data_IF_249909139118
#
_entry.id   IF_249909139118
#
_cell.length_a   1.000
_cell.length_b   1.000
_cell.length_c   1.000
_cell.angle_alpha   90.00
_cell.angle_beta   90.00
_cell.angle_gamma   90.00
#
_symmetry.space_group_name_H-M   'P 1'
#
loop_
_entity.id
_entity.type
_entity.pdbx_description
1 polymer ?
#
# COMPACT_ATOMS: atom_id res chain seq x y z
N UNK A 1 -13.18 24.42 6.60
CA UNK A 1 -12.15 23.56 6.90
C UNK A 1 -11.42 23.09 5.35
N UNK A 2 -9.68 22.79 5.88
CA UNK A 2 -9.05 22.87 4.52
C UNK A 2 -9.50 21.19 3.82
N UNK A 3 -9.68 21.95 2.81
CA UNK A 3 -9.79 20.55 1.52
C UNK A 3 -8.19 20.58 1.12
N UNK A 4 -7.95 18.99 2.31
CA UNK A 4 -6.68 18.49 1.82
C UNK A 4 -7.00 18.01 0.72
N UNK A 5 -6.67 18.65 -0.25
CA UNK A 5 -6.04 18.63 -2.13
C UNK A 5 -5.97 16.40 -1.71
N UNK A 6 -7.27 15.77 -2.19
CA UNK A 6 -6.54 14.09 -2.20
C UNK A 6 -5.98 13.92 -3.58
N UNK A 7 -4.38 13.85 -3.30
CA UNK A 7 -3.90 13.85 -5.10
C UNK A 7 -4.78 12.67 -5.72
N UNK A 8 -5.05 13.51 -6.96
CA UNK A 8 -5.88 12.86 -7.89
C UNK A 8 -4.97 12.30 -8.52
N UNK A 9 -4.69 10.65 -8.16
CA UNK A 9 -3.55 10.31 -9.26
C UNK A 9 -4.30 10.15 -10.52
N UNK A 10 -5.82 10.49 -10.79
CA UNK A 10 -6.32 10.32 -12.05
C UNK A 10 -7.13 11.42 -12.60
N UNK A 11 -6.34 12.49 -11.90
CA UNK A 11 -6.98 13.73 -13.24
C UNK A 11 -6.03 13.24 -14.70
N UNK A 12 -7.19 13.83 -15.72
CA UNK A 12 -6.24 13.84 -16.61
C UNK A 12 -5.12 14.36 -17.56
N UNK A 13 -5.30 15.87 -16.17
CA UNK A 13 -4.15 16.79 -16.38
C UNK A 13 -2.86 15.85 -15.28
N UNK A 14 -3.39 15.24 -14.09
CA UNK A 14 -1.86 14.98 -13.35
C UNK A 14 -1.51 13.81 -13.57
N UNK A 15 -1.22 12.96 -14.91
CA UNK A 15 -0.97 11.87 -15.76
C UNK A 15 0.70 12.43 -16.35
N UNK A 16 1.53 12.89 -14.57
CA UNK A 16 2.75 12.49 -15.19
C UNK A 16 2.88 10.96 -15.43
N UNK A 17 3.93 10.88 -16.12
CA UNK A 17 4.39 9.42 -16.49
C UNK A 17 4.75 8.91 -14.99
N UNK A 18 4.23 7.93 -14.37
CA UNK A 18 4.72 7.28 -13.29
C UNK A 18 5.99 5.78 -13.31
N UNK A 19 7.15 6.38 -13.18
CA UNK A 19 8.13 5.54 -13.65
C UNK A 19 8.08 3.78 -13.04
N UNK A 20 6.61 3.52 -12.76
CA UNK A 20 6.47 2.18 -12.57
C UNK A 20 6.57 1.29 -13.96
N UNK A 21 7.55 1.75 -15.16
CA UNK A 21 7.49 1.22 -15.98
C UNK A 21 8.42 -0.03 -16.33
N UNK A 22 8.49 -1.55 -14.81
CA UNK A 22 9.37 -1.77 -15.20
C UNK A 22 8.26 -2.95 -15.49
N UNK A 23 7.42 -2.80 -17.00
CA UNK A 23 7.43 -4.28 -17.35
C UNK A 23 8.83 -5.75 -17.26
N UNK A 24 8.05 -6.27 -16.54
CA UNK A 24 8.59 -7.76 -16.52
C UNK A 24 8.99 -8.33 -17.47
N UNK A 25 10.71 -8.08 -18.29
CA UNK A 25 10.79 -9.22 -18.89
C UNK A 25 12.07 -9.25 -18.59
N UNK A 26 13.23 -9.94 -18.04
CA UNK A 26 14.07 -10.97 -17.51
C UNK A 26 14.55 -11.22 -16.10
N UNK A 27 14.35 -12.42 -15.76
CA UNK A 27 15.39 -13.27 -15.09
C UNK A 27 16.52 -13.24 -15.58
N UNK A 28 17.55 -12.64 -15.20
CA UNK A 28 18.83 -12.57 -15.78
C UNK A 28 19.87 -11.54 -16.35
N UNK A 29 19.02 -10.49 -16.31
CA UNK A 29 20.12 -8.94 -16.71
C UNK A 29 20.42 -8.68 -15.39
N UNK A 30 21.66 -8.60 -15.11
CA UNK A 30 22.24 -7.68 -14.14
C UNK A 30 21.38 -6.59 -13.75
N UNK A 31 20.97 -5.77 -12.81
CA UNK A 31 20.19 -4.48 -11.82
C UNK A 31 20.99 -4.26 -12.51
N UNK A 32 20.96 -3.42 -13.65
CA UNK A 32 22.01 -2.41 -14.17
C UNK A 32 21.40 -0.95 -13.20
N UNK A 33 22.33 -0.46 -12.79
CA UNK A 33 22.02 0.40 -11.30
C UNK A 33 21.27 2.10 -12.43
N UNK A 34 20.46 1.79 -12.59
CA UNK A 34 19.59 3.09 -12.59
C UNK A 34 18.53 3.63 -11.41
N UNK A 35 19.96 3.91 -10.44
CA UNK A 35 19.35 4.49 -9.57
C UNK A 35 18.54 6.05 -10.19
N UNK A 36 17.87 6.44 -9.72
CA UNK A 36 17.64 7.87 -9.64
C UNK A 36 18.62 8.66 -8.50
N UNK A 37 19.41 9.08 -8.95
CA UNK A 37 20.28 10.16 -7.19
C UNK A 37 18.58 10.43 -7.06
N UNK A 38 18.38 9.53 -5.52
CA UNK A 38 17.21 10.31 -4.87
C UNK A 38 17.75 11.08 -4.02
N UNK A 39 17.51 12.40 -4.43
CA UNK A 39 17.27 13.60 -3.94
C UNK A 39 16.72 13.52 -2.61
N UNK A 40 17.63 13.69 -1.59
CA UNK A 40 17.16 13.57 -0.04
C UNK A 40 15.70 14.96 -0.30
N UNK A 41 14.86 14.72 0.08
CA UNK A 41 13.69 15.58 0.48
C UNK A 41 14.30 16.50 1.81
N UNK A 42 14.37 17.37 2.23
CA UNK A 42 14.72 17.75 3.54
C UNK A 42 13.62 17.38 4.86
N UNK A 43 14.14 16.78 6.10
CA UNK A 43 13.35 16.10 6.62
C UNK A 43 12.11 16.75 7.20
N UNK A 44 12.28 18.48 7.16
CA UNK A 44 11.20 19.20 7.86
C UNK A 44 10.42 19.43 6.39
N UNK A 45 10.22 18.42 5.08
CA UNK A 45 9.53 18.86 4.00
C UNK A 45 8.66 17.15 3.93
N UNK A 46 9.57 16.26 4.74
CA UNK A 46 8.44 14.98 4.49
C UNK A 46 7.32 15.09 5.25
N UNK A 47 6.18 14.74 4.31
CA UNK A 47 4.79 14.14 4.82
C UNK A 47 4.51 13.44 5.77
N UNK A 48 4.25 13.93 7.17
CA UNK A 48 4.11 12.58 8.43
C UNK A 48 2.96 11.59 7.42
N UNK A 49 2.26 11.72 6.83
CA UNK A 49 0.58 11.06 6.65
C UNK A 49 1.55 10.18 5.65
N UNK A 50 2.06 10.54 4.46
CA UNK A 50 3.12 9.65 3.57
C UNK A 50 4.03 8.98 4.51
N UNK A 51 4.44 8.96 5.54
CA UNK A 51 5.10 8.02 6.20
C UNK A 51 4.52 6.81 6.47
N UNK A 52 3.60 7.31 7.20
CA UNK A 52 2.37 5.89 7.55
C UNK A 52 2.13 5.18 6.76
N UNK A 53 1.67 5.91 5.19
CA UNK A 53 1.47 5.33 4.59
C UNK A 53 2.02 4.10 3.92
N UNK A 54 3.57 4.56 3.88
CA UNK A 54 4.37 3.79 3.03
C UNK A 54 4.56 2.58 4.21
N UNK A 55 4.35 3.27 5.35
CA UNK A 55 4.98 1.85 6.16
C UNK A 55 3.86 0.87 6.12
N UNK A 56 2.70 1.19 6.10
CA UNK A 56 1.65 0.70 6.19
C UNK A 56 1.53 -0.69 5.00
N UNK A 57 2.22 0.05 3.58
CA UNK A 57 1.94 -1.61 2.74
C UNK A 57 3.42 -2.27 3.14
N UNK A 58 4.62 -1.58 3.83
CA UNK A 58 5.28 -2.36 4.30
C UNK A 58 5.32 -3.36 4.73
N UNK A 59 4.81 -3.34 6.18
CA UNK A 59 4.29 -4.25 7.16
C UNK A 59 3.76 -4.78 6.99
N UNK A 60 2.15 -4.68 6.64
CA UNK A 60 0.89 -5.39 5.77
C UNK A 60 2.07 -6.60 5.32
N UNK A 61 2.76 -6.04 4.14
CA UNK A 61 3.29 -7.09 3.40
C UNK A 61 3.95 -7.87 3.86
N UNK A 62 4.96 -7.73 4.73
CA UNK A 62 5.70 -8.32 5.64
C UNK A 62 5.08 -9.41 6.28
N UNK A 63 3.91 -9.37 6.94
CA UNK A 63 2.81 -9.98 7.27
C UNK A 63 2.64 -11.14 6.53
N UNK A 64 2.05 -11.01 5.51
CA UNK A 64 1.19 -11.51 4.20
C UNK A 64 2.36 -12.34 4.04
N UNK A 65 3.86 -12.27 4.55
CA UNK A 65 4.86 -13.49 3.85
C UNK A 65 5.77 -12.74 2.20
N UNK A 66 5.00 -11.50 2.57
CA UNK A 66 6.05 -11.04 1.63
C UNK A 66 7.75 -10.36 1.76
N UNK A 67 8.31 -9.91 1.06
CA UNK A 67 9.92 -9.23 1.09
C UNK A 67 9.68 -7.96 0.48
N UNK A 68 9.47 -6.76 1.58
CA UNK A 68 9.77 -5.66 1.03
C UNK A 68 11.61 -5.49 0.29
N UNK A 69 11.47 -4.83 -0.68
CA UNK A 69 12.70 -4.54 -0.80
C UNK A 69 13.80 -2.97 -0.49
N UNK A 70 12.88 -1.92 -0.44
CA UNK A 70 13.14 -0.90 0.15
C UNK A 70 11.28 0.15 0.52
N UNK A 71 11.52 1.04 1.27
CA UNK A 71 10.67 1.72 1.09
C UNK A 71 11.07 3.43 1.50
N UNK A 72 9.96 4.34 0.38
CA UNK A 72 10.99 5.76 0.59
C UNK A 72 10.07 6.74 0.46
N UNK A 73 10.09 7.72 1.26
CA UNK A 73 8.82 9.14 1.41
C UNK A 73 9.81 10.21 0.35
N UNK A 74 10.56 10.28 0.08
CA UNK A 74 11.57 11.17 -1.05
C UNK A 74 11.23 10.96 -2.39
N UNK A 75 10.82 12.30 -2.91
CA UNK A 75 10.53 12.68 -4.59
C UNK A 75 9.29 12.06 -4.40
N UNK A 76 9.08 10.69 -4.70
CA UNK A 76 7.94 9.95 -4.68
C UNK A 76 8.06 8.87 -3.50
N UNK A 77 6.86 8.77 -2.87
CA UNK A 77 6.24 7.75 -1.95
C UNK A 77 6.42 6.30 -2.34
N UNK A 78 7.12 5.14 -2.00
CA UNK A 78 6.65 3.77 -2.95
C UNK A 78 7.36 3.01 -1.99
N UNK A 79 6.27 1.76 -1.60
CA UNK A 79 7.25 0.72 -0.98
C UNK A 79 7.51 -0.22 -2.39
N UNK A 80 8.96 -0.65 -2.73
CA UNK A 80 9.54 -1.79 -3.54
C UNK A 80 9.13 -3.27 -3.06
N UNK A 81 8.95 -4.43 -3.84
CA UNK A 81 8.39 -5.35 -3.28
C UNK A 81 9.34 -6.80 -3.77
N UNK A 82 9.87 -7.72 -3.39
CA UNK A 82 10.45 -8.62 -4.15
C UNK A 82 9.30 -9.08 -5.18
N UNK A 83 9.23 -10.66 -5.23
CA UNK A 83 8.21 -11.18 -5.94
C UNK A 83 6.88 -11.59 -4.30
N UNK A 84 5.63 -11.03 -5.74
CA UNK A 84 4.29 -11.13 -5.26
C UNK A 84 3.73 -12.36 -6.02
N UNK A 85 3.95 -13.22 -6.23
CA UNK A 85 3.57 -13.84 -7.26
C UNK A 85 3.34 -15.19 -6.33
N UNK A 86 3.45 -15.20 -4.88
CA UNK A 86 3.03 -16.15 -3.63
C UNK A 86 1.88 -15.81 -3.22
N UNK A 87 1.55 -14.67 -3.25
CA UNK A 87 0.61 -14.05 -2.24
C UNK A 87 -0.95 -14.55 -3.56
N UNK A 88 -1.83 -14.46 -2.95
CA UNK A 88 -2.87 -14.73 -3.37
C UNK A 88 -3.75 -13.11 -3.80
N UNK A 89 -4.82 -12.92 -4.94
CA UNK A 89 -5.14 -11.55 -4.77
C UNK A 89 -5.59 -11.08 -3.92
N UNK A 90 -6.83 -11.81 -2.88
CA UNK A 90 -7.03 -10.60 -1.81
C UNK A 90 -5.74 -10.29 -0.48
N UNK A 91 -4.78 -10.95 -0.61
CA UNK A 91 -3.91 -10.72 -0.09
C UNK A 91 -2.79 -9.45 -1.03
N UNK A 92 -2.80 -9.39 -2.12
CA UNK A 92 -2.05 -8.29 -3.15
C UNK A 92 -3.37 -7.04 -2.47
N UNK A 93 -4.14 -7.08 -2.43
CA UNK A 93 -5.41 -6.08 -2.07
C UNK A 93 -5.04 -5.78 -0.98
N UNK A 94 -5.40 -6.47 0.25
CA UNK A 94 -4.68 -6.11 1.15
C UNK A 94 -3.71 -5.52 1.36
N UNK A 95 -2.58 -5.65 0.84
CA UNK A 95 -1.39 -4.82 0.89
C UNK A 95 -2.07 -3.36 -0.06
N UNK A 96 -2.44 -3.23 -0.91
CA UNK A 96 -3.06 -1.81 -2.25
C UNK A 96 -3.61 -0.99 -0.62
N UNK A 97 -4.73 -1.95 0.03
CA UNK A 97 -5.47 -0.69 1.12
C UNK A 97 -4.76 -0.43 2.42
N UNK A 98 -3.84 -1.15 2.70
CA UNK A 98 -3.15 -0.88 3.93
C UNK A 98 -2.17 0.19 4.00
N UNK A 99 -1.56 0.47 3.56
CA UNK A 99 -1.42 2.59 2.91
C UNK A 99 -2.52 3.19 3.35
N UNK A 100 -3.48 3.75 2.70
CA UNK A 100 -4.80 4.86 2.78
C UNK A 100 -4.99 4.40 4.38
N UNK A 101 -5.25 3.29 5.05
CA UNK A 101 -5.77 3.08 6.12
C UNK A 101 -5.28 3.26 7.24
N UNK A 102 -3.90 2.94 7.17
CA UNK A 102 -2.51 3.14 8.48
C UNK A 102 -2.74 4.70 8.34
N UNK A 103 -2.16 5.31 7.06
CA UNK A 103 -2.70 6.84 7.50
C UNK A 103 -3.48 7.81 7.42
N UNK A 104 -5.03 7.21 7.39
CA UNK A 104 -5.96 7.49 8.11
C UNK A 104 -6.12 7.42 9.33
N UNK A 105 -5.53 5.93 10.11
CA UNK A 105 -6.10 5.78 11.60
C UNK A 105 -4.83 6.94 12.12
N UNK A 106 -3.34 6.82 11.69
CA UNK A 106 -2.08 8.14 12.37
C UNK A 106 -3.28 9.16 11.77
N UNK A 107 -4.30 9.64 11.48
CA UNK A 107 -5.09 11.12 11.52
C UNK A 107 -6.27 10.87 12.12
N UNK A 108 -6.14 9.80 12.45
CA UNK A 108 -7.22 9.10 13.72
C UNK A 108 -8.85 9.49 13.07
N UNK A 109 -9.10 9.03 11.81
CA UNK A 109 -9.97 8.84 11.00
C UNK A 109 -9.92 7.48 10.69
N UNK A 110 -11.08 7.12 11.96
CA UNK A 110 -11.79 5.46 12.02
C UNK A 110 -12.66 5.04 10.75
N UNK A 111 -12.45 5.50 9.04
CA UNK A 111 -13.58 4.92 8.42
C UNK A 111 -12.87 4.17 7.24
N UNK A 112 -13.32 3.35 6.74
CA UNK A 112 -12.74 2.67 5.65
C UNK A 112 -14.09 3.51 4.29
N UNK A 113 -13.72 2.97 3.54
CA UNK A 113 -14.75 3.77 2.20
C UNK A 113 -16.23 3.19 2.08
N UNK A 114 -16.94 4.36 1.65
CA UNK A 114 -18.45 3.84 2.01
C UNK A 114 -18.60 2.98 0.39
N UNK A 115 -19.74 2.58 0.25
CA UNK A 115 -20.55 1.78 -0.90
C UNK A 115 -20.10 2.70 -1.97
N UNK A 116 -20.66 4.08 -2.08
CA UNK A 116 -20.82 4.79 -2.76
C UNK A 116 -19.49 5.54 -3.22
N UNK A 117 -18.13 5.38 -2.08
CA UNK A 117 -17.19 5.22 -2.87
C UNK A 117 -16.37 4.17 -3.83
N UNK A 118 -16.84 3.06 -3.25
CA UNK A 118 -16.10 2.01 -4.09
C UNK A 118 -17.17 2.25 -5.42
N UNK A 119 -18.14 2.48 -5.72
CA UNK A 119 -18.69 2.67 -6.85
C UNK A 119 -18.15 3.42 -7.61
N UNK A 120 -17.63 4.70 -7.14
CA UNK A 120 -17.08 5.91 -7.92
C UNK A 120 -15.64 4.87 -8.55
N UNK A 121 -14.78 4.58 -7.81
CA UNK A 121 -13.67 3.96 -8.13
C UNK A 121 -13.71 2.91 -9.05
N UNK A 122 -14.71 1.76 -8.72
CA UNK A 122 -15.10 0.70 -9.49
C UNK A 122 -15.53 1.36 -10.89
N UNK A 123 -16.28 2.46 -10.97
CA UNK A 123 -16.74 3.49 -12.38
C UNK A 123 -15.46 3.79 -13.17
N UNK A 124 -14.30 4.63 -12.24
CA UNK A 124 -12.82 5.15 -12.61
C UNK A 124 -12.39 4.15 -13.60
N UNK A 125 -12.28 3.33 -13.16
CA UNK A 125 -11.24 2.05 -13.44
C UNK A 125 -12.61 1.39 -14.77
N UNK A 126 -13.62 0.91 -14.42
CA UNK A 126 -14.47 0.81 -15.78
C UNK A 126 -14.35 1.71 -16.96
N UNK A 127 -14.22 3.00 -16.50
CA UNK A 127 -14.02 4.07 -17.80
C UNK A 127 -13.11 4.32 -18.57
N UNK A 128 -11.98 3.01 -18.12
CA UNK A 128 -10.32 3.76 -18.26
C UNK A 128 -9.86 4.77 -17.66
N UNK A 129 -10.02 5.45 -16.82
CA UNK A 129 -10.31 6.67 -16.57
C UNK A 129 -8.83 6.34 -14.99
N UNK A 130 -8.88 4.89 -14.98
CA UNK A 130 -8.35 4.78 -13.36
C UNK A 130 -7.02 4.82 -13.58
N UNK A 131 -6.30 4.85 -12.45
CA UNK A 131 -4.37 5.08 -12.78
C UNK A 131 -3.80 3.68 -12.20
N UNK A 132 -2.25 3.69 -11.74
CA UNK A 132 -1.77 2.71 -10.77
C UNK A 132 -1.72 2.84 -9.17
N UNK A 133 -2.72 3.57 -8.59
CA UNK A 133 -3.08 3.97 -7.28
C UNK A 133 -3.60 2.71 -6.51
N UNK A 134 -3.64 2.84 -5.17
CA UNK A 134 -3.73 1.62 -4.48
C UNK A 134 -5.31 1.45 -4.70
N UNK A 135 -5.74 1.92 -4.69
CA UNK A 135 -7.73 2.21 -4.69
C UNK A 135 -7.68 1.71 -6.00
N UNK A 136 -7.40 2.35 -7.25
CA UNK A 136 -7.61 1.84 -8.83
C UNK A 136 -6.63 0.24 -8.95
N UNK A 137 -5.79 -0.28 -8.48
CA UNK A 137 -5.23 -1.58 -8.24
C UNK A 137 -6.13 -2.45 -7.65
N UNK A 138 -6.58 -2.27 -6.49
CA UNK A 138 -7.49 -3.03 -5.36
C UNK A 138 -8.75 -3.15 -6.12
N UNK A 139 -8.96 -1.56 -6.94
CA UNK A 139 -10.59 -2.11 -7.54
C UNK A 139 -10.88 -2.77 -8.76
N UNK A 140 -9.49 -2.34 -9.78
CA UNK A 140 -9.08 -3.34 -11.02
C UNK A 140 -9.52 -4.90 -10.41
N UNK A 141 -8.38 -5.92 -9.18
CA UNK A 141 -8.76 -6.75 -9.14
C UNK A 141 -9.65 -7.58 -8.39
N UNK A 142 -10.19 -6.97 -7.45
CA UNK A 142 -11.78 -6.92 -7.18
C UNK A 142 -12.74 -7.47 -8.00
N UNK A 143 -12.65 -6.10 -9.39
CA UNK A 143 -13.42 -6.40 -10.60
C UNK A 143 -12.95 -7.88 -11.32
N UNK A 144 -11.52 -8.50 -11.12
CA UNK A 144 -11.42 -9.73 -11.77
C UNK A 144 -12.23 -10.97 -11.19
N UNK A 145 -11.63 -10.41 -9.80
CA UNK A 145 -12.14 -11.66 -8.83
C UNK A 145 -13.67 -11.81 -8.93
N UNK A 146 -14.68 -10.94 -9.29
CA UNK A 146 -15.89 -11.08 -8.72
C UNK A 146 -16.34 -10.97 -10.39
N UNK A 147 -15.74 -11.84 -11.36
CA UNK A 147 -16.03 -11.77 -12.56
C UNK A 147 -16.97 -10.47 -13.23
N UNK A 148 -16.36 -9.41 -12.94
CA UNK A 148 -17.49 -8.13 -12.92
C UNK A 148 -18.31 -7.67 -12.69
N UNK A 149 -18.44 -8.27 -11.45
CA UNK A 149 -20.00 -7.98 -11.17
C UNK A 149 -19.21 -6.63 -10.06
N UNK A 150 -20.14 -5.58 -9.93
CA UNK A 150 -19.94 -4.20 -9.40
C UNK A 150 -20.36 -4.40 -7.84
N UNK A 151 -21.54 -4.82 -7.69
CA UNK A 151 -22.19 -5.52 -6.21
C UNK A 151 -21.32 -6.22 -5.66
N UNK A 152 -20.68 -7.43 -6.18
CA UNK A 152 -20.41 -8.17 -5.31
C UNK A 152 -18.66 -7.54 -5.48
N UNK A 153 -17.75 -6.91 -6.32
CA UNK A 153 -17.03 -6.29 -6.30
C UNK A 153 -16.69 -5.52 -5.03
N UNK A 154 -18.19 -4.34 -4.53
CA UNK A 154 -17.69 -4.04 -3.38
C UNK A 154 -17.86 -4.50 -2.39
N UNK A 155 -18.65 -5.41 -2.39
CA UNK A 155 -19.19 -6.33 -1.08
C UNK A 155 -17.64 -7.08 -0.64
N UNK A 156 -17.10 -7.27 -1.78
CA UNK A 156 -15.73 -8.17 -1.45
C UNK A 156 -14.69 -6.90 -1.23
N UNK A 157 -14.54 -6.01 -1.81
CA UNK A 157 -13.61 -5.18 -1.34
C UNK A 157 -13.78 -4.49 0.15
N UNK A 158 -15.14 -4.64 0.50
CA UNK A 158 -15.30 -4.17 1.91
C UNK A 158 -14.69 -4.88 3.27
N UNK A 159 -14.81 -6.47 2.84
CA UNK A 159 -14.48 -7.50 3.32
C UNK A 159 -13.26 -7.62 3.38
N UNK A 160 -12.54 -7.33 2.57
CA UNK A 160 -10.69 -7.01 2.56
C UNK A 160 -10.39 -5.62 3.73
N UNK A 161 -11.01 -4.34 2.97
CA UNK A 161 -10.64 -3.44 3.85
C UNK A 161 -10.76 -3.73 4.95
N UNK A 162 -12.36 -4.22 5.82
CA UNK A 162 -12.50 -4.64 7.12
C UNK A 162 -11.48 -5.29 7.87
N UNK A 163 -10.92 -6.16 7.28
CA UNK A 163 -9.90 -7.29 7.68
C UNK A 163 -8.72 -6.22 7.78
N UNK A 164 -8.29 -5.88 6.81
CA UNK A 164 -7.19 -4.76 7.06
C UNK A 164 -7.09 -3.96 8.36
N UNK A 165 -8.32 -2.95 7.91
CA UNK A 165 -8.79 -1.74 8.81
C UNK A 165 -8.19 -2.66 10.54
N UNK A 166 -8.99 -3.75 10.94
CA UNK A 166 -8.27 -4.71 11.84
C UNK A 166 -7.34 -5.34 11.82
N UNK A 167 -6.50 -5.39 11.15
CA UNK A 167 -4.94 -5.75 11.28
C UNK A 167 -4.31 -4.64 11.46
N UNK A 168 -4.39 -3.30 10.66
CA UNK A 168 -3.45 -2.52 10.93
C UNK A 168 -4.13 -1.66 12.56
N UNK A 169 -4.86 -1.75 13.15
CA UNK A 169 -5.51 -1.52 14.26
C UNK A 169 -4.99 -2.37 15.84
N UNK A 170 -4.07 -3.67 15.06
CA UNK A 170 -3.67 -4.30 16.02
C UNK A 170 -2.70 -3.90 16.59
N UNK A 171 -2.60 -4.33 18.14
CA UNK A 171 -0.93 -3.40 18.69
C UNK A 171 -0.14 -3.50 18.31
N UNK A 172 0.30 -5.04 18.11
CA UNK A 172 1.97 -5.50 17.70
C UNK A 172 1.83 -4.35 15.95
N UNK A 173 1.36 -5.24 15.03
CA UNK A 173 0.79 -4.28 13.81
C UNK A 173 1.11 -3.14 13.78
N UNK A 174 0.12 -1.98 14.93
CA UNK A 174 0.52 -0.35 14.62
C UNK A 174 1.64 -0.36 15.35
N UNK A 175 2.00 -0.87 16.11
CA UNK A 175 4.08 -1.04 16.83
C UNK A 175 4.81 -0.67 16.03
N UNK A 176 4.78 -1.46 14.90
CA UNK A 176 5.47 -1.53 13.76
C UNK A 176 5.78 -1.13 12.30
N UNK A 177 4.44 -0.35 12.40
CA UNK A 177 3.90 0.80 11.39
C UNK A 177 4.59 2.10 12.03
N UNK A 178 3.95 2.38 13.65
CA UNK A 178 4.61 3.61 13.94
C UNK A 178 6.02 3.82 13.76
N UNK A 179 6.77 1.95 14.25
CA UNK A 179 7.95 2.05 13.99
C UNK A 179 8.97 2.48 13.06
N UNK A 180 8.21 1.80 11.88
CA UNK A 180 8.69 1.68 10.61
C UNK A 180 8.77 4.00 9.97
N UNK A 181 6.87 3.99 10.15
CA UNK A 181 6.89 5.03 9.93
C UNK A 181 8.10 6.55 10.57
N UNK A 182 8.26 6.60 11.81
CA UNK A 182 9.43 7.23 13.12
C UNK A 182 10.60 6.78 11.85
N UNK A 183 11.13 5.93 11.76
CA UNK A 183 12.80 5.69 10.52
C UNK A 183 12.36 6.38 9.55
N UNK A 184 11.18 5.97 8.85
CA UNK A 184 10.99 6.93 7.53
C UNK A 184 10.95 8.51 7.35
N UNK A 185 10.28 8.78 8.26
CA UNK A 185 10.47 10.61 8.88
C UNK A 185 12.02 11.09 8.90
N UNK A 186 12.96 10.13 9.42
CA UNK A 186 13.94 10.67 9.52
C UNK A 186 15.60 10.20 8.49
N UNK A 187 14.82 9.04 8.26
CA UNK A 187 16.31 8.94 6.71
C UNK A 187 15.41 9.05 5.58
N UNK A 188 14.59 8.96 5.20
CA UNK A 188 13.51 9.50 4.14
C UNK A 188 13.22 8.01 3.28
N UNK A 189 14.08 6.94 3.54
CA UNK A 189 14.03 5.45 2.64
C UNK A 189 15.03 4.49 3.47
N UNK A 190 14.31 3.20 3.61
CA UNK A 190 14.89 2.80 4.67
C UNK A 190 14.64 0.90 3.33
N UNK A 191 15.58 0.27 4.05
CA UNK A 191 16.06 -0.70 3.05
C UNK A 191 14.73 -2.20 3.52
N UNK A 192 14.91 -3.34 2.87
CA UNK A 192 13.58 -4.05 3.60
C UNK A 192 14.33 -5.15 4.53
N UNK A 193 15.29 -5.01 4.94
CA UNK A 193 15.99 -5.65 6.31
C UNK A 193 15.94 -4.96 7.47
N UNK A 194 16.61 -3.82 7.41
CA UNK A 194 15.55 -2.52 8.41
C UNK A 194 14.40 -2.68 9.00
N UNK A 195 13.21 -2.81 7.51
CA UNK A 195 11.52 -2.77 7.84
C UNK A 195 11.75 -3.98 8.49
N UNK A 196 11.94 -5.04 8.29
CA UNK A 196 11.93 -6.52 8.42
C UNK A 196 12.29 -6.61 10.10
N UNK A 197 13.56 -6.03 10.24
CA UNK A 197 14.01 -6.34 11.63
C UNK A 197 12.46 -5.44 12.66
N UNK A 198 11.91 -4.56 12.38
CA UNK A 198 11.11 -3.76 12.79
C UNK A 198 9.92 -4.33 13.36
N UNK A 199 9.59 -5.07 12.14
CA UNK A 199 7.77 -6.10 12.24
C UNK A 199 8.48 -7.20 12.89
N UNK A 200 9.61 -8.10 12.74
CA UNK A 200 9.90 -9.62 13.46
C UNK A 200 9.82 -9.19 14.85
N UNK A 201 10.40 -8.51 15.23
CA UNK A 201 10.76 -7.65 16.84
C UNK A 201 9.38 -7.90 17.53
N UNK A 202 7.98 -7.45 16.48
CA UNK A 202 6.65 -7.38 16.93
C UNK A 202 5.61 -8.59 16.91
N UNK A 203 5.80 -8.82 15.77
CA UNK A 203 5.13 -9.86 14.64
C UNK A 203 5.43 -10.91 15.17
N UNK A 204 4.65 -12.32 15.71
CA UNK A 204 4.93 -13.46 15.84
C UNK A 204 4.62 -14.18 14.46
N UNK A 205 5.51 -14.99 14.18
CA UNK A 205 5.22 -15.92 13.13
C UNK A 205 3.97 -16.70 12.78
N UNK A 206 3.78 -17.07 13.78
CA UNK A 206 2.07 -17.92 14.19
C UNK A 206 0.93 -16.70 14.19
N UNK A 207 1.12 -15.88 14.14
CA UNK A 207 0.13 -14.71 13.48
C UNK A 207 -0.12 -14.19 12.72
N UNK A 208 0.97 -14.63 11.41
CA UNK A 208 0.76 -14.39 10.34
C UNK A 208 -0.62 -15.27 9.43
N UNK A 209 -0.15 -16.45 10.27
CA UNK A 209 -1.20 -17.56 9.71
C UNK A 209 -2.80 -16.82 10.11
N UNK A 210 -3.37 -16.08 11.45
CA UNK A 210 -4.34 -15.89 11.69
C UNK A 210 -4.79 -14.73 10.79
N UNK A 211 -3.51 -14.12 10.32
CA UNK A 211 -3.94 -12.81 9.36
C UNK A 211 -4.51 -13.17 8.19
N UNK A 212 -3.73 -14.03 7.01
CA UNK A 212 -3.94 -14.68 6.01
C UNK A 212 -5.85 -15.67 6.52
N UNK A 213 -6.29 -16.03 7.36
CA UNK A 213 -7.39 -16.82 7.89
C UNK A 213 -8.54 -15.62 7.82
N UNK A 214 -7.94 -14.10 8.57
CA UNK A 214 -8.74 -13.19 8.28
C UNK A 214 -9.68 -13.01 6.51
N UNK A 215 -8.74 -13.02 5.91
CA UNK A 215 -8.74 -12.95 4.76
C UNK A 215 -9.33 -13.91 3.42
N UNK A 216 -9.52 -15.31 4.29
CA UNK A 216 -10.44 -16.36 3.67
C UNK A 216 -11.82 -16.24 3.83
#
# INVERSE_FOLDING_TARGET
MKEIARYACCAPEAAQPNPRTFDAPNIGAPLLAIGPELVRVPAGRRYVEAAYHEAGHAVVAHVLGASPRFATIDNSPVVVFGSLATLSAQERVAIDLAGDLAERWACRWAHCNTDEEWRAKIARVRDCLGGRCDDCNASRQALVECAFNDAAAIAWLRRVADAVLHMVRTRPIWGAICSVAEDLKTSGTLDGAEISRRVIDVVKPADANHWKGLLS
#
